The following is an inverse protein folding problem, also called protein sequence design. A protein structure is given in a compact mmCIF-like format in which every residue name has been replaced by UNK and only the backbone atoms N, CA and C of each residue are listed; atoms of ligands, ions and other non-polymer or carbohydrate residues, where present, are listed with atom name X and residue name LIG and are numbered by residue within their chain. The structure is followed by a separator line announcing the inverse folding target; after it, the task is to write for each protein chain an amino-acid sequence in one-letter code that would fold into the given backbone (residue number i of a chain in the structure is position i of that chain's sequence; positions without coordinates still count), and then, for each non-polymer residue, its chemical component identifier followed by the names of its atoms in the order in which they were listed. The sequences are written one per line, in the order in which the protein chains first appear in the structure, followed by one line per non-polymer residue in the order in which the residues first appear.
data_IF_103288067841
#
_entry.id   IF_103288067841
#
_cell.length_a   1.000
_cell.length_b   1.000
_cell.length_c   1.000
_cell.angle_alpha   90.00
_cell.angle_beta   90.00
_cell.angle_gamma   90.00
#
_symmetry.space_group_name_H-M   'P 1'
#
loop_
_entity.id
_entity.type
_entity.pdbx_description
1 polymer ?
#
# COMPACT_ATOMS: atom_id res chain seq x y z
N UNK A 1 -15.39 11.55 -5.22
CA UNK A 1 -14.32 10.69 -5.50
C UNK A 1 -14.00 9.84 -5.02
N UNK A 2 -14.39 8.78 -5.54
CA UNK A 2 -13.75 7.46 -5.39
C UNK A 2 -12.23 6.82 -4.78
N UNK A 3 -11.57 6.84 -3.81
CA UNK A 3 -10.38 5.91 -3.55
C UNK A 3 -10.21 5.08 -2.97
N UNK A 4 -9.11 4.51 -4.22
CA UNK A 4 -8.38 2.90 -3.92
C UNK A 4 -7.09 2.90 -3.56
N UNK A 5 -6.62 1.90 -2.22
CA UNK A 5 -5.31 1.67 -2.24
C UNK A 5 -5.10 0.66 -2.71
N UNK A 6 -4.22 0.00 -2.98
CA UNK A 6 -3.23 -1.02 -3.32
C UNK A 6 -2.68 -1.29 -2.42
N UNK A 7 -2.24 -2.22 -1.91
CA UNK A 7 -1.63 -2.47 -0.08
C UNK A 7 -1.33 -3.77 -0.27
N UNK A 8 0.34 -4.22 1.03
CA UNK A 8 0.62 -5.17 0.42
C UNK A 8 2.20 -5.29 0.94
N UNK A 9 2.87 -6.91 1.27
CA UNK A 9 4.25 -6.70 1.60
C UNK A 9 4.70 -6.32 0.29
N UNK A 10 6.34 -5.97 0.44
CA UNK A 10 7.56 -5.87 -0.32
C UNK A 10 7.20 -6.77 -1.56
N UNK A 11 7.68 -6.66 -3.50
CA UNK A 11 7.45 -7.80 -4.03
C UNK A 11 6.53 -8.42 -4.69
N UNK A 12 5.13 -8.15 -4.08
CA UNK A 12 3.57 -8.24 -3.96
C UNK A 12 2.69 -8.05 -5.24
N UNK A 13 3.75 -7.30 -6.19
CA UNK A 13 2.98 -7.03 -7.57
C UNK A 13 2.01 -5.41 -7.46
N UNK A 14 2.12 -4.96 -6.25
CA UNK A 14 1.32 -3.37 -5.92
C UNK A 14 1.35 -2.09 -7.10
N UNK A 15 2.93 -2.00 -7.54
CA UNK A 15 2.59 -1.38 -8.40
C UNK A 15 2.48 -1.69 -9.32
N UNK A 16 2.88 -3.05 -10.43
CA UNK A 16 2.14 -3.38 -11.14
C UNK A 16 0.64 -3.57 -11.50
N UNK A 17 0.17 -3.74 -10.54
CA UNK A 17 -1.63 -3.43 -9.91
C UNK A 17 -2.18 -2.27 -10.25
N UNK A 18 -1.66 -1.12 -9.74
CA UNK A 18 -1.26 0.36 -10.11
C UNK A 18 -1.79 1.37 -11.15
N UNK A 19 -0.49 0.43 -11.98
CA UNK A 19 -0.27 0.82 -13.35
C UNK A 19 -1.33 0.16 -14.28
N UNK A 20 -1.83 -0.94 -14.33
CA UNK A 20 -2.98 -1.35 -15.08
C UNK A 20 -4.23 -1.11 -14.57
N UNK A 21 -4.49 -0.96 -13.23
CA UNK A 21 -5.84 -0.12 -13.05
C UNK A 21 -5.88 1.44 -13.91
N UNK A 22 -4.59 2.16 -13.69
CA UNK A 22 -4.32 3.49 -13.96
C UNK A 22 -4.59 3.90 -15.86
N UNK A 23 -3.99 2.92 -16.38
CA UNK A 23 -4.44 2.07 -17.78
C UNK A 23 -5.96 2.11 -18.09
N UNK A 24 -6.56 1.25 -17.42
CA UNK A 24 -7.30 1.00 -17.85
C UNK A 24 -8.86 2.17 -17.25
N UNK A 25 -8.32 2.75 -16.29
CA UNK A 25 -9.41 3.81 -16.08
C UNK A 25 -9.00 5.12 -17.08
N UNK A 26 -7.33 5.23 -17.96
CA UNK A 26 -7.26 6.22 -17.88
C UNK A 26 -7.01 7.93 -17.11
N UNK A 27 -6.21 7.07 -15.62
CA UNK A 27 -6.12 8.05 -14.95
C UNK A 27 -4.49 7.62 -14.29
N UNK A 28 -3.90 9.27 -13.53
CA UNK A 28 -2.70 8.81 -13.12
C UNK A 28 -3.17 8.29 -11.53
N UNK A 29 -1.92 7.72 -11.41
CA UNK A 29 -2.04 7.07 -10.19
C UNK A 29 -1.33 7.79 -8.91
N UNK A 30 -1.15 7.89 -7.20
CA UNK A 30 -0.47 7.99 -6.21
C UNK A 30 0.64 6.85 -6.28
N UNK A 31 1.90 7.56 -6.27
CA UNK A 31 2.93 6.49 -6.43
C UNK A 31 3.21 6.10 -4.93
N UNK A 32 4.08 5.49 -4.68
CA UNK A 32 4.61 5.04 -2.95
C UNK A 32 5.68 6.26 -2.75
N UNK A 33 5.48 7.08 -1.52
CA UNK A 33 6.01 8.02 -1.46
C UNK A 33 7.44 7.94 -1.00
N UNK A 34 7.42 6.70 0.03
CA UNK A 34 8.43 6.19 0.97
C UNK A 34 9.48 5.45 -0.01
N UNK A 35 9.14 5.23 -1.29
CA UNK A 35 10.32 4.84 -2.48
C UNK A 35 11.24 5.94 -2.88
N UNK A 36 10.64 7.43 -2.83
CA UNK A 36 11.45 8.24 -3.27
C UNK A 36 12.36 8.32 -2.17
N UNK A 37 11.72 8.90 -0.74
CA UNK A 37 11.81 9.04 0.42
C UNK A 37 13.69 8.36 0.86
N UNK A 38 13.30 6.63 0.24
CA UNK A 38 14.51 5.66 0.56
C UNK A 38 15.42 6.20 -0.41
N UNK A 39 15.21 6.38 -1.44
CA UNK A 39 16.14 6.57 -2.46
C UNK A 39 17.43 7.79 -2.12
N UNK A 40 16.67 8.92 -1.75
CA UNK A 40 17.73 10.00 -0.75
C UNK A 40 17.94 9.38 0.19
N UNK A 41 18.07 8.60 1.03
CA UNK A 41 18.68 8.23 1.98
C UNK A 41 19.47 6.18 1.81
N UNK A 42 19.58 6.50 0.49
CA UNK A 42 20.42 5.02 0.30
C UNK A 42 19.73 4.26 1.19
N UNK A 43 18.56 3.54 1.49
CA UNK A 43 17.56 2.39 2.24
C UNK A 43 18.01 3.00 3.79
N UNK A 44 18.80 4.18 3.95
CA UNK A 44 18.77 4.07 5.75
C UNK A 44 17.33 4.70 5.70
N UNK A 45 16.86 4.30 7.06
CA UNK A 45 16.27 4.87 8.01
C UNK A 45 16.04 3.96 9.43
N UNK A 46 15.30 5.37 9.91
CA UNK A 46 14.96 5.21 11.75
C UNK A 46 13.36 5.21 11.67
N UNK A 47 12.83 4.53 13.22
CA UNK A 47 11.42 5.01 13.25
C UNK A 47 10.85 6.44 13.08
N UNK A 48 11.17 7.39 13.38
CA UNK A 48 10.81 8.66 13.04
C UNK A 48 10.44 9.07 11.51
N UNK A 49 11.75 8.67 10.83
CA UNK A 49 11.42 8.50 9.70
C UNK A 49 9.79 8.03 8.51
N UNK A 50 9.44 6.89 9.66
CA UNK A 50 8.04 6.39 9.05
C UNK A 50 6.89 7.33 9.16
N UNK A 51 7.07 8.47 10.24
CA UNK A 51 6.39 9.49 10.52
C UNK A 51 6.12 10.71 8.94
N UNK A 52 7.52 10.88 9.08
CA UNK A 52 7.69 11.54 7.48
C UNK A 52 7.42 11.27 6.35
N UNK A 53 7.34 9.43 6.13
CA UNK A 53 6.77 8.95 4.52
C UNK A 53 5.62 8.86 4.98
N UNK A 54 4.76 8.77 6.18
CA UNK A 54 3.21 9.08 6.20
C UNK A 54 2.98 10.16 6.04
N UNK A 55 3.58 11.44 6.25
CA UNK A 55 2.98 12.94 5.87
C UNK A 55 3.08 12.78 4.27
N UNK A 56 4.62 12.49 3.92
CA UNK A 56 5.09 12.84 2.67
C UNK A 56 3.66 12.39 1.49
N UNK A 57 3.10 10.95 2.17
CA UNK A 57 2.19 10.21 1.57
C UNK A 57 0.59 10.43 1.52
N UNK A 58 0.29 11.28 2.30
CA UNK A 58 -0.84 12.27 2.58
C UNK A 58 -0.81 13.41 1.72
N UNK A 59 0.05 14.49 1.86
CA UNK A 59 -0.29 15.54 1.40
C UNK A 59 0.15 15.19 -0.51
N UNK A 60 0.89 14.09 -1.00
CA UNK A 60 0.48 13.32 -2.11
C UNK A 60 -0.70 13.01 -2.38
N UNK A 61 -1.73 11.94 -1.86
CA UNK A 61 -2.94 12.06 -1.75
C UNK A 61 -3.80 13.26 -1.97
N UNK A 62 -3.47 14.32 -1.14
CA UNK A 62 -4.25 15.57 -0.39
C UNK A 62 -4.65 16.80 -2.48
N UNK A 63 -3.20 16.53 -2.35
CA UNK A 63 -2.92 17.25 -4.10
C UNK A 63 -3.32 16.53 -5.14
N UNK A 64 -3.65 15.27 -5.27
CA UNK A 64 -4.53 14.76 -6.31
C UNK A 64 -6.17 14.82 -6.60
N UNK A 65 -6.22 15.53 -7.62
CA UNK A 65 -7.60 16.06 -8.38
C UNK A 65 -8.77 15.32 -9.01
N UNK A 66 -8.16 14.04 -9.54
CA UNK A 66 -9.31 13.44 -10.32
C UNK A 66 -10.23 13.21 -9.69
N UNK A 67 -11.31 12.69 -10.01
CA UNK A 67 -12.52 12.18 -9.82
C UNK A 67 -12.47 10.63 -9.16
N UNK A 68 -11.36 9.49 -9.86
CA UNK A 68 -10.71 8.38 -9.07
C UNK A 68 -9.24 8.07 -8.55
N UNK A 69 -9.43 8.20 -7.83
CA UNK A 69 -7.71 8.10 -6.74
C UNK A 69 -7.14 6.63 -6.93
N UNK A 70 -5.78 6.39 -7.58
CA UNK A 70 -5.75 5.27 -7.26
C UNK A 70 -4.58 5.10 -6.51
N UNK A 71 -3.66 4.51 -5.17
CA UNK A 71 -2.51 4.95 -4.64
C UNK A 71 -1.72 3.66 -4.29
N UNK A 72 -1.00 3.79 -5.04
CA UNK A 72 0.12 2.62 -4.83
C UNK A 72 0.96 2.69 -3.17
N UNK A 73 0.10 2.14 -2.61
CA UNK A 73 0.29 1.84 -0.78
C UNK A 73 -0.59 2.51 -0.15
N UNK A 74 -0.88 2.31 1.03
CA UNK A 74 -1.88 2.72 2.09
C UNK A 74 -0.91 3.00 3.56
N UNK A 75 -1.68 3.60 4.29
CA UNK A 75 -0.98 4.05 5.44
C UNK A 75 -0.77 2.29 6.36
N UNK A 76 -1.02 1.84 6.48
CA UNK A 76 -1.62 0.37 7.18
C UNK A 76 0.05 -0.36 6.72
N UNK A 77 0.86 0.33 6.16
CA UNK A 77 2.53 -0.07 5.15
C UNK A 77 3.15 0.46 6.88
N UNK A 78 2.75 2.05 6.70
CA UNK A 78 3.94 2.25 7.95
C UNK A 78 3.56 1.69 9.36
N UNK A 79 2.46 1.37 9.47
CA UNK A 79 1.71 0.77 11.10
C UNK A 79 2.49 -0.83 10.72
N UNK A 80 2.31 -1.51 10.07
CA UNK A 80 2.98 -2.83 9.78
C UNK A 80 4.73 -2.35 9.94
N UNK A 81 5.62 -2.07 9.67
CA UNK A 81 6.78 -1.63 9.29
C UNK A 81 7.28 -0.92 10.76
N UNK A 82 6.47 -0.08 11.25
CA UNK A 82 7.00 0.05 12.42
C UNK A 82 6.44 -1.00 13.53
N UNK A 83 5.38 -1.77 13.73
CA UNK A 83 5.45 -2.93 14.26
C UNK A 83 6.43 -3.92 14.47
N UNK A 84 6.73 -4.18 12.35
CA UNK A 84 7.51 -5.01 12.63
C UNK A 84 9.11 -5.48 12.97
N UNK A 85 9.49 -3.87 12.47
CA UNK A 85 10.73 -3.89 13.05
C UNK A 85 11.29 -3.12 13.80
N UNK A 86 9.98 -2.31 14.48
CA UNK A 86 10.08 -1.73 16.17
C UNK A 86 9.55 -1.89 17.05
N UNK A 87 8.68 -2.78 16.63
CA UNK A 87 8.11 -3.01 17.76
C UNK A 87 6.67 -2.08 18.55
N UNK A 88 6.95 -1.04 18.26
CA UNK A 88 6.23 0.19 18.59
C UNK A 88 5.49 1.08 17.22
N UNK A 89 4.32 1.20 17.12
CA UNK A 89 3.54 2.57 16.34
C UNK A 89 3.53 3.74 17.20
N UNK A 90 3.86 5.06 15.85
CA UNK A 90 3.69 6.27 16.37
C UNK A 90 2.05 6.42 16.75
N UNK A 91 1.74 7.68 17.58
CA UNK A 91 0.29 8.10 17.96
C UNK A 91 -0.07 8.53 16.46
N UNK A 92 0.80 9.45 15.49
CA UNK A 92 0.40 9.89 14.10
C UNK A 92 0.36 9.21 13.06
N UNK A 93 1.10 7.75 13.10
CA UNK A 93 0.77 6.66 12.27
C UNK A 93 -1.06 6.24 12.74
N UNK A 94 -1.00 5.89 13.60
CA UNK A 94 -2.41 5.12 14.14
C UNK A 94 -3.60 6.04 13.55
N UNK A 95 -3.31 7.05 14.17
CA UNK A 95 -4.49 8.05 13.76
C UNK A 95 -4.85 8.35 12.13
N UNK A 96 -3.57 8.04 11.60
CA UNK A 96 -3.69 8.29 10.05
C UNK A 96 -4.41 7.23 9.50
N UNK A 97 -3.87 5.87 10.08
CA UNK A 97 -4.71 4.12 9.32
C UNK A 97 -5.87 4.32 10.28
N UNK A 98 -6.33 5.24 11.19
CA UNK A 98 -7.84 4.95 11.93
C UNK A 98 -8.83 6.14 10.87
N UNK A 99 -8.25 6.92 9.75
CA UNK A 99 -8.77 7.95 9.47
C UNK A 99 -9.45 6.76 8.23
N UNK A 100 -10.37 6.85 7.49
CA UNK A 100 -10.57 6.27 6.30
C UNK A 100 -10.83 7.08 5.01
N UNK A 101 -9.46 7.28 4.79
CA UNK A 101 -9.41 7.64 3.37
C UNK A 101 -9.36 6.97 2.14
N UNK A 102 -9.79 5.96 2.08
CA UNK A 102 -10.04 5.04 0.94
C UNK A 102 -11.39 4.02 1.33
N UNK A 103 -11.90 4.51 -0.02
CA UNK A 103 -13.43 3.32 0.17
C UNK A 103 -12.93 1.85 -0.15
N UNK A 104 -12.10 1.51 -1.06
CA UNK A 104 -11.57 -0.11 -1.01
C UNK A 104 -9.84 -0.09 -0.95
N UNK A 105 -9.74 -1.27 -0.26
CA UNK A 105 -8.47 -1.54 0.11
C UNK A 105 -8.31 -3.15 -0.70
N UNK A 106 -7.16 -2.80 -2.05
CA UNK A 106 -6.83 -4.02 -2.85
C UNK A 106 -5.22 -4.81 -2.09
N UNK A 107 -5.27 -5.77 -1.22
CA UNK A 107 -4.53 -6.21 -0.58
C UNK A 107 -3.86 -7.40 -1.64
N UNK A 108 -2.58 -6.91 -1.81
CA UNK A 108 -1.62 -7.83 -2.79
C UNK A 108 -1.09 -9.09 -2.15
N UNK A 109 -1.53 -10.45 -2.51
CA UNK A 109 -1.05 -11.83 -2.04
C UNK A 109 0.63 -11.84 -2.31
N UNK A 110 1.45 -12.03 -2.17
CA UNK A 110 2.89 -12.45 -1.88
C UNK A 110 3.18 -14.02 -2.76
N UNK A 111 2.10 -14.13 -3.10
CA UNK A 111 2.39 -15.50 -4.21
C UNK A 111 3.07 -15.22 -5.54
N UNK A 112 3.44 -14.16 -5.68
CA UNK A 112 4.64 -14.00 -7.01
C UNK A 112 6.11 -14.21 -6.42
N UNK A 113 6.83 -14.47 -7.84
CA UNK A 113 8.66 -14.42 -7.22
C UNK A 113 8.37 -13.49 -6.96
N UNK A 114 9.58 -13.34 -5.75
CA UNK A 114 11.16 -11.98 -5.38
C UNK A 114 11.33 -11.97 -6.28
N UNK A 115 11.22 -10.28 -6.29
CA UNK A 115 12.25 -9.57 -7.77
C UNK A 115 13.16 -8.92 -6.82
N UNK A 116 14.34 -8.83 -6.45
CA UNK A 116 15.76 -7.47 -5.88
C UNK A 116 15.32 -6.86 -6.64
N UNK A 117 15.79 -6.17 -5.25
CA UNK A 117 15.17 -4.23 -5.19
C UNK A 117 16.07 -3.75 -4.10
N UNK A 118 17.19 -2.93 -4.50
CA UNK A 118 18.21 -2.07 -3.12
C UNK A 118 17.48 -1.70 -2.39
N UNK A 119 15.98 -1.39 -2.24
CA UNK A 119 15.11 -0.97 -1.03
C UNK A 119 14.57 -2.13 -0.54
N UNK A 120 14.43 -3.21 -1.10
CA UNK A 120 13.39 -4.31 -0.52
C UNK A 120 14.39 -5.39 0.99
N UNK A 121 14.33 -5.50 1.50
CA UNK A 121 14.53 -5.65 3.05
C UNK A 121 14.32 -7.64 3.14
N UNK A 122 12.65 -7.68 2.92
CA UNK A 122 12.76 -8.89 3.94
C UNK A 122 11.89 -10.10 2.51
N UNK A 123 13.10 -10.82 1.60
CA UNK A 123 12.61 -11.97 1.32
C UNK A 123 11.88 -12.91 1.38
N UNK A 124 12.34 -13.41 2.79
CA UNK A 124 11.98 -14.37 3.72
C UNK A 124 10.42 -14.26 4.20
N UNK A 125 10.02 -12.91 4.49
CA UNK A 125 8.94 -12.35 5.96
C UNK A 125 7.63 -12.02 5.48
N UNK A 126 7.81 -12.44 3.82
CA UNK A 126 6.50 -11.94 3.15
C UNK A 126 5.12 -12.54 3.12
N UNK A 127 5.17 -13.81 3.67
CA UNK A 127 4.30 -14.23 4.26
C UNK A 127 3.87 -13.84 5.45
N UNK A 128 4.22 -13.37 6.55
CA UNK A 128 4.38 -13.08 7.63
C UNK A 128 3.89 -11.59 7.69
N UNK A 129 4.37 -10.59 6.86
CA UNK A 129 4.09 -9.24 6.29
C UNK A 129 2.59 -9.25 5.86
N UNK A 130 2.14 -9.95 5.19
CA UNK A 130 0.94 -10.26 4.60
C UNK A 130 -0.40 -10.80 5.42
N UNK A 131 0.19 -11.29 6.23
CA UNK A 131 -0.51 -11.76 8.09
C UNK A 131 -1.24 -10.57 8.44
N UNK A 132 0.39 -9.75 8.96
CA UNK A 132 -0.09 -8.59 9.58
C UNK A 132 -1.27 -7.17 8.74
N UNK A 133 -0.62 -7.01 7.33
CA UNK A 133 -1.46 -6.29 6.70
C UNK A 133 -3.18 -6.38 6.68
N UNK A 134 -3.06 -7.97 6.79
CA UNK A 134 -4.23 -8.28 6.93
C UNK A 134 -5.14 -7.84 8.37
N UNK A 135 -4.23 -8.09 9.36
CA UNK A 135 -4.46 -7.97 10.96
C UNK A 135 -4.85 -5.98 10.92
N UNK A 136 -4.38 -5.52 10.70
CA UNK A 136 -4.35 -3.97 10.23
C UNK A 136 -5.56 -3.49 9.63
N UNK A 137 -5.92 -4.07 8.39
CA UNK A 137 -6.92 -3.64 7.45
C UNK A 137 -8.35 -4.25 8.45
N UNK A 138 -8.44 -5.50 9.14
CA UNK A 138 -9.68 -6.08 10.16
C UNK A 138 -9.60 -5.09 11.53
N UNK A 139 -8.84 -4.78 11.48
CA UNK A 139 -8.24 -4.06 13.23
C UNK A 139 -8.86 -2.62 12.71
N UNK A 140 -8.52 -1.86 11.71
CA UNK A 140 -9.11 -0.72 11.61
C UNK A 140 -10.47 -0.56 11.01
N UNK A 141 -11.09 -1.90 10.73
CA UNK A 141 -12.45 -2.04 9.87
C UNK A 141 -12.49 -1.63 8.27
N UNK A 142 -11.51 -1.84 7.89
CA UNK A 142 -11.20 -1.67 6.18
C UNK A 142 -11.92 -2.26 5.71
N UNK A 143 -12.21 -1.77 4.67
CA UNK A 143 -13.01 -2.36 3.57
C UNK A 143 -11.84 -3.10 2.48
N UNK A 144 -11.62 -4.33 2.06
CA UNK A 144 -10.90 -4.24 1.43
C UNK A 144 -11.45 -6.48 0.63
N UNK A 145 -10.70 -6.46 -0.37
CA UNK A 145 -10.30 -7.53 -0.92
C UNK A 145 -8.23 -7.89 -1.15
N UNK A 146 -8.51 -9.45 -0.98
CA UNK A 146 -7.40 -10.11 -1.28
C UNK A 146 -7.14 -9.89 -2.88
N UNK A 147 -6.49 -10.09 -3.57
CA UNK A 147 -5.89 -10.38 -5.14
C UNK A 147 -4.37 -11.05 -5.21
N UNK A 148 -4.88 -12.33 -5.71
CA UNK A 148 -3.92 -13.40 -5.72
C UNK A 148 -3.58 -14.00 -7.56
N UNK A 149 -2.30 -14.97 -7.75
CA UNK A 149 -2.48 -15.53 -9.02
C UNK A 149 -1.81 -14.48 -9.63
N UNK A 150 -2.32 -14.54 -11.42
CA UNK A 150 -1.63 -14.02 -12.48
C UNK A 150 -1.82 -12.88 -12.64
N UNK A 151 -1.12 -11.70 -12.94
CA UNK A 151 -1.35 -10.20 -13.54
C UNK A 151 -2.78 -9.92 -13.56
N UNK A 152 -3.80 -10.76 -14.95
CA UNK A 152 -4.68 -11.13 -15.48
C UNK A 152 -5.79 -11.12 -14.23
N UNK A 153 -5.76 -12.28 -13.96
CA UNK A 153 -6.38 -12.32 -12.51
C UNK A 153 -6.70 -11.15 -11.38
N UNK A 154 -5.67 -10.43 -11.02
CA UNK A 154 -5.58 -9.17 -10.28
C UNK A 154 -6.42 -8.06 -10.11
N UNK A 155 -6.11 -8.03 -11.66
CA UNK A 155 -6.73 -6.72 -12.52
C UNK A 155 -8.04 -7.04 -12.04
N UNK A 156 -8.87 -8.27 -12.96
CA UNK A 156 -10.04 -8.69 -12.80
C UNK A 156 -10.71 -8.81 -11.87
N UNK A 157 -10.54 -9.58 -10.67
CA UNK A 157 -10.91 -9.06 -9.62
C UNK A 157 -11.02 -7.80 -8.89
N UNK A 158 -9.91 -7.28 -9.26
CA UNK A 158 -10.05 -5.96 -8.41
C UNK A 158 -11.50 -5.10 -9.68
N UNK A 159 -11.58 -5.31 -10.76
CA UNK A 159 -12.17 -4.78 -11.13
C UNK A 159 -13.78 -5.13 -10.78
N UNK A 160 -13.88 -6.49 -10.66
CA UNK A 160 -15.24 -7.05 -10.42
C UNK A 160 -15.44 -6.31 -8.73
N UNK A 161 -14.70 -6.65 -7.81
CA UNK A 161 -15.04 -5.39 -6.44
C UNK A 161 -15.24 -3.83 -6.66
N UNK A 162 -14.36 -2.94 -8.05
CA UNK A 162 -15.28 -1.92 -8.08
C UNK A 162 -16.39 -1.21 -8.75
N UNK A 163 -17.15 -2.76 -9.09
CA UNK A 163 -18.62 -2.20 -9.87
C UNK A 163 -19.27 -2.44 -8.89
N UNK A 164 -19.14 -2.70 -7.53
CA UNK A 164 -20.13 -3.03 -6.77
C UNK A 164 -20.22 -1.59 -5.42
N UNK A 165 -19.12 -0.81 -5.92
CA UNK A 165 -18.91 0.01 -4.70
C UNK A 165 -19.61 1.19 -5.07
#
# INVERSE_FOLDING_TARGET
MLRIAVTGPESSGKTTLCKALSEYFKVAFVPEYARDYLKNTKGAYKQSDLDCMAKGQLESIENFKNQLLICDTDFSVFEVWSQFKYANVSAYILETVRKDLFDLHILCSPDIPWEEDELRETPNSRAQLFELYKESLHQHNKNFIVVSGSPQNRIEKSLQALEII
#
